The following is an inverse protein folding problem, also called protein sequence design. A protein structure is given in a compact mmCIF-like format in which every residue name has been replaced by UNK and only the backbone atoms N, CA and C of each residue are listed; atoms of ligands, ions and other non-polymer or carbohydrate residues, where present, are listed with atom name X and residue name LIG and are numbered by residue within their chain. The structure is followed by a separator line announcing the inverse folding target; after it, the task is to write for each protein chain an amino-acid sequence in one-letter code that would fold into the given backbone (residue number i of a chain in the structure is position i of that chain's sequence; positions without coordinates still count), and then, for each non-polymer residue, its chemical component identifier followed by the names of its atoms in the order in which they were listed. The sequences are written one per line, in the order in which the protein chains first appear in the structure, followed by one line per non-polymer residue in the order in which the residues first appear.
data_IF_515016066791
#
_entry.id   IF_515016066791
#
_cell.length_a   1.000
_cell.length_b   1.000
_cell.length_c   1.000
_cell.angle_alpha   90.00
_cell.angle_beta   90.00
_cell.angle_gamma   90.00
#
_symmetry.space_group_name_H-M   'P 1'
#
loop_
_entity.id
_entity.type
_entity.pdbx_description
1 polymer ?
#
# COMPACT_ATOMS: atom_id res chain seq x y z
N UNK A 1 -7.43 16.64 -6.18
CA UNK A 1 -7.13 17.04 -4.76
C UNK A 1 -6.13 17.03 -4.23
N UNK A 2 -5.69 17.76 -3.29
CA UNK A 2 -4.04 17.26 -2.31
C UNK A 2 -4.24 16.60 -1.43
N UNK A 3 -5.33 15.43 -1.60
CA UNK A 3 -5.10 14.17 -0.57
C UNK A 3 -3.46 13.09 -0.77
N UNK A 4 -3.04 13.33 -2.06
CA UNK A 4 -1.94 12.85 -1.73
C UNK A 4 -0.74 13.18 -1.30
N UNK A 5 -0.50 14.53 -0.88
CA UNK A 5 0.71 15.39 -0.38
C UNK A 5 0.38 15.46 0.70
N UNK A 6 -0.76 15.73 1.25
CA UNK A 6 -1.70 15.89 2.68
C UNK A 6 -1.35 14.58 3.06
N UNK A 7 -1.21 13.17 2.72
CA UNK A 7 -1.27 12.15 3.23
C UNK A 7 0.51 11.66 3.53
N UNK A 8 0.99 12.18 2.89
CA UNK A 8 2.76 12.61 3.17
C UNK A 8 3.36 13.31 4.18
N UNK A 9 2.58 14.76 4.67
CA UNK A 9 2.78 16.05 4.90
C UNK A 9 1.60 16.47 6.39
N UNK A 10 0.66 15.87 6.60
CA UNK A 10 -0.34 15.87 7.54
C UNK A 10 -0.05 15.13 8.98
N UNK A 11 -0.02 15.27 9.95
CA UNK A 11 -0.49 14.52 11.23
C UNK A 11 -1.64 13.88 11.11
N UNK A 12 -1.58 13.08 11.52
CA UNK A 12 -2.93 11.77 11.66
C UNK A 12 -4.07 12.49 12.36
N UNK A 13 -5.22 12.37 12.33
CA UNK A 13 -6.30 12.79 12.47
C UNK A 13 -8.10 11.84 12.56
N UNK A 14 -7.47 11.48 14.19
CA UNK A 14 -9.08 10.85 13.97
C UNK A 14 -10.00 11.13 13.39
N UNK A 15 -10.52 12.04 13.52
CA UNK A 15 -11.63 13.32 12.41
C UNK A 15 -11.78 12.57 11.14
N UNK A 16 -10.39 11.91 10.46
CA UNK A 16 -10.21 11.81 9.02
C UNK A 16 -11.05 10.75 8.85
N UNK A 17 -11.68 10.52 7.52
CA UNK A 17 -12.59 9.32 7.02
C UNK A 17 -11.80 7.74 7.25
N UNK A 18 -12.17 7.08 7.83
CA UNK A 18 -11.67 5.47 7.62
C UNK A 18 -11.41 5.10 6.55
N UNK A 19 -10.35 4.41 6.19
CA UNK A 19 -9.17 3.90 7.21
C UNK A 19 -8.57 5.37 7.57
N UNK A 20 -7.86 5.15 8.72
CA UNK A 20 -7.21 6.60 9.25
C UNK A 20 -5.48 6.24 8.77
N UNK A 21 -5.14 4.91 9.06
CA UNK A 21 -3.42 5.08 8.95
C UNK A 21 -3.42 3.24 8.86
N UNK A 22 -2.60 2.93 7.68
CA UNK A 22 -2.22 1.62 7.78
C UNK A 22 -0.88 1.51 7.75
N UNK A 23 -0.52 0.84 8.45
CA UNK A 23 0.68 0.69 9.01
C UNK A 23 2.22 -0.48 8.22
N UNK A 24 2.87 -0.04 7.36
CA UNK A 24 3.86 -0.51 6.49
C UNK A 24 4.44 -2.08 6.95
N UNK A 25 4.74 -2.90 7.16
CA UNK A 25 5.26 -3.74 7.49
C UNK A 25 5.80 -4.84 6.28
N UNK A 26 5.38 -5.14 5.65
CA UNK A 26 5.57 -5.69 4.67
C UNK A 26 5.91 -4.86 3.06
N UNK A 27 5.77 -3.56 2.92
CA UNK A 27 5.77 -2.74 1.92
C UNK A 27 7.12 -2.13 1.96
N UNK A 28 7.92 -2.14 3.45
CA UNK A 28 8.96 -2.07 3.56
C UNK A 28 9.54 -2.99 4.73
N UNK A 29 11.16 -3.73 4.13
CA UNK A 29 11.79 -4.73 5.42
C UNK A 29 12.50 -3.77 6.58
N UNK A 30 12.73 -4.85 7.37
CA UNK A 30 13.62 -3.88 8.90
C UNK A 30 14.82 -3.72 7.99
N UNK A 31 15.63 -2.44 7.97
CA UNK A 31 16.80 -1.77 7.76
C UNK A 31 16.52 -1.58 6.35
N UNK A 32 15.49 -1.47 5.61
CA UNK A 32 15.20 -0.76 4.11
C UNK A 32 14.21 0.84 4.27
N UNK A 33 14.40 1.68 3.94
CA UNK A 33 13.92 2.71 3.62
C UNK A 33 13.33 3.01 2.16
N UNK A 34 11.69 3.12 2.58
CA UNK A 34 10.67 3.33 1.53
C UNK A 34 10.17 4.84 1.70
N UNK A 35 11.02 5.31 -0.07
CA UNK A 35 10.46 7.06 0.39
C UNK A 35 9.42 7.00 -0.88
N UNK A 36 8.41 7.77 -0.74
CA UNK A 36 7.18 7.76 -1.12
C UNK A 36 7.13 9.30 -1.27
N UNK A 37 6.74 9.70 -2.87
CA UNK A 37 6.30 11.14 -3.29
C UNK A 37 5.31 11.16 -4.22
N UNK A 38 5.14 12.25 -3.89
CA UNK A 38 3.67 12.99 -4.81
C UNK A 38 3.11 14.08 -4.79
N UNK A 39 3.15 14.93 -6.06
CA UNK A 39 2.30 16.09 -5.76
C UNK A 39 3.11 17.42 -5.35
N UNK A 40 4.43 17.20 -5.37
CA UNK A 40 5.70 17.91 -4.48
C UNK A 40 5.65 17.93 -3.55
N UNK A 41 5.39 16.94 -2.57
CA UNK A 41 5.42 16.09 -1.14
C UNK A 41 5.92 15.01 -1.39
N UNK A 42 7.15 14.50 -0.16
CA UNK A 42 7.85 13.11 -0.15
C UNK A 42 7.98 12.65 1.26
N UNK A 43 7.80 11.64 1.81
CA UNK A 43 7.38 10.99 3.06
C UNK A 43 8.99 9.42 3.00
N UNK A 44 9.58 9.71 3.70
CA UNK A 44 10.30 8.86 3.97
C UNK A 44 9.93 7.92 5.18
N UNK A 45 9.84 6.50 5.08
CA UNK A 45 8.88 5.22 5.77
C UNK A 45 10.06 4.39 6.14
N UNK A 46 10.03 3.56 7.27
CA UNK A 46 10.76 2.49 8.02
C UNK A 46 9.55 1.40 8.01
N UNK A 47 10.13 0.09 8.56
CA UNK A 47 9.53 -0.88 8.76
C UNK A 47 8.55 -0.84 10.36
N UNK A 48 7.09 -0.83 9.70
CA UNK A 48 6.59 -0.35 11.20
C UNK A 48 5.91 0.79 11.23
N UNK A 49 6.21 2.09 9.96
CA UNK A 49 5.73 3.07 10.23
C UNK A 49 4.45 3.09 9.30
N UNK A 50 3.39 4.60 10.21
CA UNK A 50 2.44 4.41 9.27
C UNK A 50 1.71 5.36 8.07
N UNK A 51 0.95 5.00 7.09
CA UNK A 51 0.89 6.18 6.57
C UNK A 51 -0.20 6.61 6.63
N UNK A 52 -0.48 7.60 6.52
CA UNK A 52 -2.31 8.50 6.74
C UNK A 52 -2.55 8.78 5.72
N UNK A 53 -3.63 7.09 5.70
CA UNK A 53 -4.96 6.99 4.64
C UNK A 53 -5.43 7.70 5.07
N UNK A 54 -6.16 8.39 6.26
CA UNK A 54 -7.14 9.28 6.08
C UNK A 54 -7.23 10.33 5.37
N UNK A 55 -6.48 10.96 4.53
CA UNK A 55 -6.24 11.90 3.84
C UNK A 55 -6.40 11.60 2.20
N UNK A 56 -6.63 9.84 2.27
CA UNK A 56 -6.78 9.32 0.61
C UNK A 56 -8.25 9.22 0.72
N UNK A 57 -8.67 9.44 -0.89
CA UNK A 57 -10.20 8.96 -0.89
C UNK A 57 -10.47 7.40 -0.81
N UNK A 58 -11.35 7.45 -0.60
CA UNK A 58 -11.89 5.37 -0.60
C UNK A 58 -12.32 5.28 -1.83
N UNK A 59 -12.64 3.80 -1.97
CA UNK A 59 -12.83 3.17 -3.32
C UNK A 59 -11.92 3.64 -4.82
N UNK A 60 -10.90 4.06 -4.39
CA UNK A 60 -10.36 4.61 -5.03
C UNK A 60 -8.72 4.36 -5.44
N UNK A 61 -8.10 4.11 -6.10
CA UNK A 61 -6.80 3.59 -6.33
C UNK A 61 -5.60 5.47 -5.72
N UNK A 62 -4.95 5.55 -4.91
CA UNK A 62 -4.38 6.16 -4.71
C UNK A 62 -2.41 5.56 -5.55
N UNK A 63 -2.10 7.15 -6.25
CA UNK A 63 -0.99 6.06 -6.78
C UNK A 63 0.29 7.76 -5.87
N UNK A 64 1.53 6.74 -6.11
CA UNK A 64 2.81 7.42 -5.60
C UNK A 64 4.05 7.26 -6.20
N UNK A 65 5.01 7.64 -6.48
CA UNK A 65 6.56 7.35 -6.83
C UNK A 65 6.82 6.98 -5.09
N UNK A 66 7.50 5.63 -6.04
CA UNK A 66 8.58 4.71 -5.06
C UNK A 66 10.20 4.64 -5.32
N UNK A 67 10.97 4.83 -4.36
CA UNK A 67 11.74 4.50 -4.12
C UNK A 67 12.42 3.68 -2.80
N UNK A 68 12.82 2.64 -3.22
CA UNK A 68 13.11 1.05 -1.79
C UNK A 68 14.87 1.78 -2.17
N UNK A 69 15.23 1.75 -0.48
CA UNK A 69 16.70 1.77 -0.41
C UNK A 69 17.09 1.11 0.93
N UNK A 70 18.28 1.02 0.87
CA UNK A 70 18.93 0.07 2.34
C UNK A 70 20.44 0.82 1.95
N UNK A 71 20.73 1.10 3.61
CA UNK A 71 22.70 1.30 3.71
C UNK A 71 23.63 0.18 3.93
N UNK A 72 23.75 -0.01 3.26
CA UNK A 72 25.31 -0.90 3.16
C UNK A 72 27.03 0.03 2.94
N UNK A 73 27.31 -0.55 3.99
CA UNK A 73 28.55 -0.30 4.42
C UNK A 73 28.54 1.87 4.33
N UNK A 74 27.67 2.51 4.64
CA UNK A 74 27.63 4.20 4.46
C UNK A 74 27.27 4.30 3.55
N UNK A 75 27.15 3.73 2.30
CA UNK A 75 26.01 4.05 1.66
C UNK A 75 24.60 3.77 1.11
N UNK A 76 23.93 4.30 0.58
CA UNK A 76 22.76 4.19 0.33
C UNK A 76 22.41 3.62 -1.04
N UNK A 77 21.94 2.97 -1.20
CA UNK A 77 21.77 1.72 -2.42
C UNK A 77 20.38 1.73 -3.13
N UNK A 78 19.74 2.27 -4.20
CA UNK A 78 18.79 1.83 -4.48
C UNK A 78 18.04 0.78 -4.88
N UNK A 79 17.11 -0.05 -4.14
CA UNK A 79 17.29 -1.65 -4.20
C UNK A 79 16.20 -1.61 -5.33
N UNK A 80 14.86 -1.14 -5.51
CA UNK A 80 13.86 -0.66 -6.58
C UNK A 80 13.03 0.56 -6.40
N UNK A 81 12.57 0.83 -7.79
CA UNK A 81 11.57 2.26 -8.10
C UNK A 81 10.77 2.04 -9.17
N UNK A 82 9.34 2.32 -8.58
CA UNK A 82 8.17 2.61 -9.46
C UNK A 82 6.66 3.14 -9.07
N UNK A 83 5.96 2.27 -9.12
CA UNK A 83 4.52 3.03 -8.53
C UNK A 83 3.97 2.26 -7.12
N UNK A 84 3.89 2.92 -6.20
CA UNK A 84 3.44 2.35 -4.50
C UNK A 84 1.59 2.74 -5.14
N UNK A 85 0.81 1.57 -4.97
CA UNK A 85 -0.51 1.61 -5.60
C UNK A 85 -1.45 1.15 -4.21
N UNK A 86 -2.38 2.40 -3.36
CA UNK A 86 -3.09 2.18 -2.48
C UNK A 86 -4.63 2.06 -2.66
N UNK A 87 -5.22 0.94 -2.55
CA UNK A 87 -6.74 0.84 -2.93
C UNK A 87 -7.65 1.30 -1.24
N UNK A 88 -8.21 2.32 -0.80
CA UNK A 88 -8.61 2.32 0.57
C UNK A 88 -10.35 1.77 0.51
N UNK A 89 -10.44 1.46 1.36
CA UNK A 89 -11.80 1.35 1.89
C UNK A 89 -12.12 2.10 3.11
N UNK A 90 -13.19 2.08 3.91
CA UNK A 90 -13.32 2.09 5.10
C UNK A 90 -12.85 1.84 6.49
N UNK A 91 -12.56 0.46 6.56
CA UNK A 91 -12.38 -0.46 7.59
C UNK A 91 -11.15 -1.06 6.65
N UNK A 92 -10.35 -1.14 5.85
CA UNK A 92 -9.45 -1.59 5.17
C UNK A 92 -8.74 -0.90 4.40
N UNK A 93 -7.46 -1.39 3.60
CA UNK A 93 -6.71 -0.74 2.83
C UNK A 93 -5.85 -2.41 2.20
N UNK A 94 -5.90 -1.85 0.81
CA UNK A 94 -4.64 -3.17 0.15
C UNK A 94 -3.61 -2.19 -0.74
N UNK A 95 -2.38 -2.57 -0.64
CA UNK A 95 -0.74 -2.14 -1.44
C UNK A 95 -0.56 -2.83 -2.36
N UNK A 96 -0.41 -2.53 -3.50
CA UNK A 96 -0.02 -3.31 -4.50
C UNK A 96 1.98 -1.65 -4.96
N UNK A 97 2.69 -2.89 -5.56
CA UNK A 97 3.97 -2.14 -5.76
C UNK A 97 3.85 -2.80 -7.70
N UNK A 98 4.35 -1.46 -8.37
CA UNK A 98 4.43 -1.28 -9.54
C UNK A 98 5.63 -1.33 -9.94
N UNK A 99 6.80 -2.36 -9.72
CA UNK A 99 8.43 -2.10 -9.65
C UNK A 99 8.62 -2.02 -11.79
N UNK A 100 9.37 -1.33 -11.77
CA UNK A 100 9.82 -0.58 -13.25
C UNK A 100 11.69 -0.55 -13.35
N UNK A 101 11.96 -0.36 -11.86
CA UNK A 101 13.44 -0.29 -12.15
C UNK A 101 13.95 -1.42 -10.61
N UNK A 102 15.07 -2.02 -11.14
CA UNK A 102 15.67 -2.80 -9.93
C UNK A 102 17.17 -2.43 -9.70
N UNK A 103 17.68 -2.72 -8.91
CA UNK A 103 19.19 -2.36 -8.82
C UNK A 103 20.14 -3.51 -9.92
N UNK A 104 21.35 -3.34 -9.87
CA UNK A 104 22.09 -3.76 -10.81
C UNK A 104 22.75 -4.90 -10.26
N UNK A 105 22.51 -6.37 -10.39
CA UNK A 105 23.01 -7.51 -9.48
C UNK A 105 24.67 -7.23 -10.01
N UNK A 106 25.30 -6.48 -10.83
CA UNK A 106 26.67 -6.72 -11.71
C UNK A 106 27.11 -5.12 -11.11
N UNK A 107 26.56 -4.49 -10.53
CA UNK A 107 27.00 -2.98 -10.48
C UNK A 107 25.75 -1.93 -9.51
N UNK A 108 25.81 -2.40 -8.28
CA UNK A 108 24.84 -2.24 -7.40
C UNK A 108 24.10 -0.58 -7.23
N UNK A 109 25.32 0.27 -7.48
CA UNK A 109 25.10 1.86 -7.96
C UNK A 109 24.31 2.24 -9.07
N UNK A 110 23.86 1.32 -9.65
CA UNK A 110 23.13 1.06 -11.31
C UNK A 110 22.20 1.02 -10.84
N UNK A 111 21.08 0.81 -11.75
CA UNK A 111 19.62 0.31 -11.70
C UNK A 111 19.08 -0.09 -13.30
N UNK A 112 18.10 -1.41 -13.54
CA UNK A 112 18.14 -1.99 -14.74
C UNK A 112 16.57 -1.68 -14.79
N UNK A 113 16.20 -1.95 -15.77
CA UNK A 113 14.71 -1.86 -16.35
C UNK A 113 14.19 -3.34 -16.13
N UNK A 114 13.42 -3.39 -14.77
CA UNK A 114 12.83 -5.39 -14.84
C UNK A 114 11.49 -4.55 -13.45
N UNK A 115 10.30 -4.83 -14.95
CA UNK A 115 8.86 -4.85 -14.76
C UNK A 115 8.24 -6.28 -14.03
N UNK A 116 7.90 -5.95 -12.38
CA UNK A 116 7.22 -6.62 -11.91
C UNK A 116 5.80 -6.20 -11.21
N UNK A 117 5.14 -7.26 -10.38
CA UNK A 117 3.73 -6.31 -9.80
C UNK A 117 3.86 -7.02 -8.50
N UNK A 118 3.20 -6.90 -7.71
CA UNK A 118 3.11 -7.39 -6.68
C UNK A 118 2.15 -6.78 -5.28
N UNK A 119 1.73 -7.46 -4.49
CA UNK A 119 0.53 -7.10 -3.52
C UNK A 119 1.47 -7.23 -2.39
N UNK A 120 1.58 -6.24 -1.34
CA UNK A 120 3.19 -5.86 -1.01
C UNK A 120 2.17 -5.65 0.78
N UNK A 121 1.22 -4.68 0.65
CA UNK A 121 0.30 -4.39 2.16
C UNK A 121 -0.74 -5.00 2.27
N UNK A 122 -1.47 -5.49 3.43
CA UNK A 122 -2.75 -5.82 3.55
C UNK A 122 -3.09 -5.18 5.22
N UNK A 123 -4.11 -4.44 5.46
CA UNK A 123 -4.52 -4.35 6.79
C UNK A 123 -5.77 -3.49 7.15
N UNK A 124 -6.12 -3.38 8.18
CA UNK A 124 -7.05 -2.50 8.72
C UNK A 124 -7.98 -2.99 9.95
N UNK A 125 -9.37 -2.89 10.54
CA UNK A 125 -9.71 -3.58 11.67
C UNK A 125 -10.21 -4.79 11.11
N UNK A 126 -9.61 -5.84 11.41
CA UNK A 126 -9.44 -7.43 11.72
C UNK A 126 -10.59 -7.65 12.19
N UNK A 127 -11.95 -7.98 11.44
CA UNK A 127 -12.71 -8.75 12.15
C UNK A 127 -12.60 -10.45 12.88
N UNK A 128 -12.29 -10.26 14.33
CA UNK A 128 -12.30 -11.02 15.17
C UNK A 128 -12.82 -12.47 14.62
N UNK A 129 -12.29 -14.18 14.44
CA UNK A 129 -13.48 -15.10 13.74
C UNK A 129 -14.36 -15.67 15.13
N UNK A 130 -13.84 -15.47 16.19
CA UNK A 130 -15.30 -15.10 16.95
C UNK A 130 -16.45 -14.37 17.36
N UNK A 131 -15.79 -13.62 16.63
CA UNK A 131 -17.28 -12.45 16.47
C UNK A 131 -17.58 -11.64 15.47
N UNK A 132 -17.80 -13.16 14.24
CA UNK A 132 -18.32 -13.21 12.75
C UNK A 132 -20.00 -12.93 13.19
N UNK A 133 -20.11 -11.70 12.26
CA UNK A 133 -22.05 -12.16 12.05
C UNK A 133 -22.45 -13.17 11.53
N UNK A 134 -23.83 -13.38 11.71
CA UNK A 134 -24.90 -14.56 11.67
C UNK A 134 -24.79 -14.09 9.82
N UNK A 135 -26.02 -15.43 9.19
CA UNK A 135 -26.30 -15.32 7.76
C UNK A 135 -25.46 -15.15 6.41
N UNK A 136 -25.75 -14.41 5.96
CA UNK A 136 -24.72 -13.91 4.37
C UNK A 136 -24.55 -12.77 4.05
N UNK A 137 -23.17 -12.51 3.33
CA UNK A 137 -22.82 -11.13 3.08
C UNK A 137 -22.50 -11.19 1.73
N UNK A 138 -23.05 -9.68 1.15
CA UNK A 138 -22.12 -10.03 -0.93
C UNK A 138 -21.11 -8.61 -0.31
N UNK A 139 -19.99 -8.64 -1.01
CA UNK A 139 -19.09 -7.83 -1.12
C UNK A 139 -18.65 -7.36 -2.26
N UNK A 140 -18.88 -6.28 -3.33
CA UNK A 140 -17.96 -5.89 -4.07
C UNK A 140 -17.30 -4.98 -4.40
N UNK A 141 -16.38 -4.84 -5.26
CA UNK A 141 -15.03 -4.38 -4.90
C UNK A 141 -14.02 -3.98 -6.18
N UNK A 142 -13.00 -3.44 -6.17
CA UNK A 142 -12.01 -3.83 -6.76
C UNK A 142 -11.22 -4.73 -7.22
N UNK A 143 -10.95 -5.24 -8.50
CA UNK A 143 -9.39 -6.24 -8.58
C UNK A 143 -8.43 -5.20 -9.07
N UNK A 144 -7.35 -5.18 -8.92
CA UNK A 144 -6.25 -3.91 -10.18
C UNK A 144 -5.10 -5.18 -9.69
N UNK A 145 -4.46 -4.75 -11.05
CA UNK A 145 -3.44 -5.97 -11.47
C UNK A 145 -2.28 -5.25 -12.27
N UNK A 146 -0.69 -5.23 -12.77
CA UNK A 146 -0.17 -4.84 -13.74
C UNK A 146 -0.94 -4.18 -14.22
N UNK A 147 -0.65 -3.05 -14.53
CA UNK A 147 -1.35 -1.93 -16.01
C UNK A 147 -2.91 -1.64 -15.80
N UNK A 148 -3.47 -2.54 -15.25
CA UNK A 148 -5.26 -2.41 -14.82
C UNK A 148 -5.73 -2.48 -13.59
N UNK A 149 -6.29 -1.40 -13.59
CA UNK A 149 -7.25 -0.92 -12.05
C UNK A 149 -8.36 -1.01 -12.30
N UNK A 150 -8.65 -1.62 -13.54
CA UNK A 150 -10.25 -1.54 -13.74
C UNK A 150 -11.33 -2.82 -13.55
N UNK A 151 -10.56 -4.32 -12.90
CA UNK A 151 -11.02 -5.23 -12.50
C UNK A 151 -12.18 -5.09 -11.18
N UNK A 152 -13.48 -6.04 -11.19
CA UNK A 152 -14.14 -5.91 -10.49
C UNK A 152 -14.27 -7.21 -9.53
N UNK A 153 -14.58 -7.25 -8.24
CA UNK A 153 -14.06 -7.74 -7.43
C UNK A 153 -16.26 -8.06 -7.13
N UNK A 154 -16.51 -9.49 -7.11
CA UNK A 154 -17.94 -10.01 -6.18
C UNK A 154 -17.48 -11.30 -5.51
N UNK A 155 -17.93 -11.28 -4.03
CA UNK A 155 -17.13 -12.33 -3.19
C UNK A 155 -18.51 -12.56 -2.48
N UNK A 156 -18.42 -13.64 -2.30
CA UNK A 156 -19.93 -13.98 -1.16
C UNK A 156 -19.76 -15.01 -0.40
N UNK A 157 -19.73 -14.80 1.04
CA UNK A 157 -19.73 -15.23 2.59
C UNK A 157 -21.11 -15.61 3.01
N UNK A 158 -21.08 -17.39 3.46
CA UNK A 158 -22.08 -18.14 4.06
C UNK A 158 -21.36 -17.97 5.63
N UNK A 159 -21.37 -16.91 6.93
CA UNK A 159 -20.74 -17.13 7.81
C UNK A 159 -21.25 -18.41 8.75
N UNK A 160 -22.47 -18.61 8.37
CA UNK A 160 -23.03 -19.75 8.99
C UNK A 160 -22.19 -20.81 8.87
N UNK A 161 -21.91 -21.28 7.05
CA UNK A 161 -20.74 -22.43 6.81
C UNK A 161 -19.68 -22.50 7.00
N UNK A 162 -19.16 -21.06 7.02
CA UNK A 162 -18.01 -20.60 7.05
C UNK A 162 -17.46 -20.72 5.45
N UNK A 163 -17.82 -20.23 4.86
CA UNK A 163 -17.32 -20.83 2.96
C UNK A 163 -17.76 -19.00 2.58
N UNK A 164 -16.93 -18.92 1.67
CA UNK A 164 -16.95 -18.00 0.56
C UNK A 164 -16.55 -18.40 -0.60
#
# INVERSE_FOLDING_TARGET
GAGLADALTAPLDHKDKGLQSLTLDQSVRKNEKLKLAAQGAEKTYGNGDSLNTGKLKNDKVSRFDFIRQIEVDGQLITLESGEFQIYKQDHSAVVALQIEKINNPDKIDSLINQRSFLVSGLGGEHTAFNQLPSGKAEYHGKAFSSDDPNGRLHYSIDFTKKQG
#
